data_IF_786061119884
#
_entry.id   IF_786061119884
#
_cell.length_a   1.000
_cell.length_b   1.000
_cell.length_c   1.000
_cell.angle_alpha   90.00
_cell.angle_beta   90.00
_cell.angle_gamma   90.00
#
_symmetry.space_group_name_H-M   'P 1'
#
loop_
_entity.id
_entity.type
_entity.pdbx_description
1 polymer ?
#
# COMPACT_ATOMS: atom_id res chain seq x y z
N UNK A 1 -20.05 23.11 8.66
CA UNK A 1 -19.02 23.93 9.63
C UNK A 1 -19.39 23.65 11.32
N UNK A 2 -18.15 23.61 12.03
CA UNK A 2 -18.47 23.09 13.24
C UNK A 2 -18.24 21.53 13.05
N UNK A 3 -17.66 20.89 14.18
CA UNK A 3 -17.63 19.52 14.79
C UNK A 3 -17.09 18.36 13.84
N UNK A 4 -15.43 18.02 13.80
CA UNK A 4 -14.89 17.30 13.64
C UNK A 4 -13.66 16.86 13.72
N UNK A 5 -13.59 16.44 15.44
CA UNK A 5 -12.74 15.90 16.50
C UNK A 5 -13.02 14.71 16.14
N UNK A 6 -12.09 13.90 15.09
CA UNK A 6 -11.79 12.62 15.08
C UNK A 6 -11.00 11.61 14.61
N UNK A 7 -10.73 11.08 15.27
CA UNK A 7 -9.00 9.98 14.60
C UNK A 7 -9.56 9.60 13.60
N UNK A 8 -8.57 9.65 12.95
CA UNK A 8 -8.53 9.58 11.50
C UNK A 8 -8.19 8.37 11.20
N UNK A 9 -8.70 7.33 11.13
CA UNK A 9 -8.27 5.66 10.37
C UNK A 9 -8.18 5.80 9.33
N UNK A 10 -6.53 5.58 8.97
CA UNK A 10 -5.71 5.21 7.70
C UNK A 10 -6.44 5.33 6.58
N UNK A 11 -5.77 6.32 5.85
CA UNK A 11 -6.74 6.95 4.44
C UNK A 11 -5.43 6.63 3.38
N UNK A 12 -6.12 6.64 1.74
CA UNK A 12 -4.91 5.67 1.62
C UNK A 12 -4.61 6.55 -0.04
N UNK A 13 -3.08 6.33 -0.82
CA UNK A 13 -3.07 7.00 -2.05
C UNK A 13 -3.10 7.91 -3.05
N UNK A 14 -2.30 7.91 -4.14
CA UNK A 14 -2.27 9.08 -4.98
C UNK A 14 -2.01 10.16 -3.83
N UNK A 15 -2.97 11.45 -3.72
CA UNK A 15 -3.06 12.54 -2.90
C UNK A 15 -2.72 12.80 -1.13
N UNK A 16 -3.34 11.52 -0.75
CA UNK A 16 -3.86 11.02 0.32
C UNK A 16 -2.76 11.34 1.48
N UNK A 17 -1.86 10.10 1.58
CA UNK A 17 -0.65 10.03 2.56
C UNK A 17 0.09 11.60 2.22
N UNK A 18 0.10 12.78 1.33
CA UNK A 18 0.70 13.81 1.50
C UNK A 18 0.19 14.62 2.28
N UNK A 19 -1.59 14.71 2.29
CA UNK A 19 -2.30 15.57 2.83
C UNK A 19 -2.37 15.20 4.31
N UNK A 20 -2.13 13.38 4.59
CA UNK A 20 -1.76 13.45 6.18
C UNK A 20 -0.70 13.77 6.95
N UNK A 21 0.11 13.85 6.51
CA UNK A 21 1.56 14.62 6.60
C UNK A 21 1.80 15.60 6.82
N UNK A 22 0.89 17.02 5.80
CA UNK A 22 0.19 18.08 5.99
C UNK A 22 -0.32 18.27 6.93
N UNK A 23 -1.50 17.49 6.89
CA UNK A 23 -2.71 18.02 8.39
C UNK A 23 -2.03 17.64 9.82
N UNK A 24 -0.83 16.47 10.01
CA UNK A 24 -0.09 16.88 11.01
C UNK A 24 0.77 17.81 11.76
N UNK A 25 1.15 18.15 10.38
CA UNK A 25 2.17 19.88 10.35
C UNK A 25 1.18 20.84 10.32
N UNK A 26 0.27 20.58 9.60
CA UNK A 26 -0.71 22.28 9.89
C UNK A 26 -1.48 21.65 11.27
N UNK A 27 -1.41 20.79 12.28
CA UNK A 27 -1.69 21.08 13.66
C UNK A 27 -3.68 20.73 13.82
N UNK A 28 -3.45 19.75 12.67
CA UNK A 28 -5.13 19.29 12.58
C UNK A 28 -5.50 17.59 13.53
N UNK A 29 -4.15 17.02 13.44
CA UNK A 29 -4.21 15.77 13.99
C UNK A 29 -2.74 15.71 14.94
N UNK A 30 -3.11 15.41 16.18
CA UNK A 30 -2.15 15.22 17.33
C UNK A 30 -1.36 13.90 16.60
N UNK A 31 -1.41 13.35 15.90
CA UNK A 31 -0.94 11.71 15.59
C UNK A 31 -1.49 11.37 14.89
N UNK A 32 -0.81 10.19 14.24
CA UNK A 32 -1.81 8.92 13.11
C UNK A 32 -1.23 7.63 13.74
N UNK A 33 -2.72 6.96 13.74
CA UNK A 33 -2.59 5.66 13.36
C UNK A 33 -1.52 5.04 12.91
N UNK A 34 -1.20 4.78 11.80
CA UNK A 34 -0.43 4.31 10.89
C UNK A 34 0.42 4.96 9.78
N UNK A 35 1.85 5.35 10.13
CA UNK A 35 2.93 5.74 9.12
C UNK A 35 3.66 5.36 8.43
N UNK A 36 3.79 4.80 7.32
CA UNK A 36 4.36 4.33 6.39
C UNK A 36 5.23 4.94 4.98
N UNK A 37 6.47 3.62 5.30
CA UNK A 37 7.45 4.65 3.64
C UNK A 37 6.54 3.92 2.37
N UNK A 38 6.35 4.57 1.98
CA UNK A 38 5.64 4.38 0.32
C UNK A 38 6.45 3.30 -0.70
N UNK A 39 7.51 3.64 -0.69
CA UNK A 39 8.47 2.85 -1.80
C UNK A 39 9.33 2.53 -1.06
N UNK A 40 10.30 1.27 -1.10
CA UNK A 40 11.95 0.88 -0.83
C UNK A 40 12.87 2.14 -1.28
N UNK A 41 12.87 2.88 -1.79
CA UNK A 41 13.56 3.77 -2.47
C UNK A 41 14.00 5.16 -2.31
N UNK A 42 14.63 5.78 -2.61
CA UNK A 42 14.78 7.63 -1.93
C UNK A 42 14.74 8.06 -3.45
N UNK A 43 14.01 9.00 -4.01
CA UNK A 43 14.40 10.26 -5.26
C UNK A 43 14.78 11.54 -4.48
N UNK A 44 15.11 12.09 -5.75
CA UNK A 44 15.74 13.61 -5.18
C UNK A 44 14.07 14.54 -5.67
N UNK A 45 14.31 15.76 -5.00
CA UNK A 45 12.93 16.69 -4.84
C UNK A 45 13.33 17.95 -5.62
N UNK A 46 12.24 18.49 -5.92
CA UNK A 46 12.68 20.30 -6.34
C UNK A 46 12.30 20.58 -4.36
N UNK A 47 12.72 22.11 -4.75
CA UNK A 47 12.27 23.40 -3.42
C UNK A 47 10.78 23.01 -3.22
N UNK A 48 9.69 23.25 -4.25
CA UNK A 48 8.63 22.76 -3.81
C UNK A 48 8.13 21.59 -3.45
N UNK A 49 8.66 20.22 -2.89
CA UNK A 49 9.10 18.93 -2.63
C UNK A 49 8.33 18.22 -3.42
N UNK A 50 7.98 18.61 -4.54
CA UNK A 50 7.75 17.31 -5.29
C UNK A 50 8.95 16.74 -5.97
N UNK A 51 8.70 14.87 -6.68
CA UNK A 51 9.58 14.43 -6.99
C UNK A 51 10.46 14.86 -8.36
N UNK A 52 11.35 14.99 -8.40
CA UNK A 52 12.57 15.89 -9.39
C UNK A 52 12.74 14.57 -10.36
N UNK A 53 12.50 15.01 -11.52
CA UNK A 53 12.30 14.19 -13.00
C UNK A 53 13.92 14.76 -13.67
N UNK A 54 14.54 13.54 -14.22
CA UNK A 54 15.23 13.94 -15.95
C UNK A 54 14.58 14.30 -16.76
N UNK A 55 15.32 13.94 -17.90
CA UNK A 55 14.72 14.60 -19.42
C UNK A 55 14.10 13.35 -19.96
N UNK A 56 14.24 11.95 -19.15
CA UNK A 56 13.82 10.82 -19.89
C UNK A 56 12.59 10.86 -18.95
N UNK A 57 11.61 12.14 -18.31
CA UNK A 57 10.90 12.13 -17.28
C UNK A 57 10.60 10.90 -16.40
N UNK A 58 11.53 10.49 -16.10
CA UNK A 58 11.50 9.26 -14.95
C UNK A 58 12.24 10.02 -13.78
N UNK A 59 12.23 9.56 -12.53
CA UNK A 59 12.41 9.86 -10.58
C UNK A 59 14.08 9.92 -10.97
N UNK A 60 14.75 10.91 -10.75
CA UNK A 60 16.20 10.86 -10.21
C UNK A 60 16.32 10.55 -8.95
N UNK A 61 16.82 8.97 -8.90
CA UNK A 61 17.01 8.12 -7.59
C UNK A 61 18.04 8.56 -6.65
N UNK A 62 18.03 8.83 -5.90
CA UNK A 62 18.90 9.13 -4.87
C UNK A 62 19.91 7.59 -4.74
N UNK A 63 20.96 7.31 -5.57
CA UNK A 63 20.98 5.99 -5.37
C UNK A 63 21.71 5.32 -3.75
N UNK A 64 22.58 5.86 -2.85
CA UNK A 64 23.32 5.98 -1.34
C UNK A 64 22.48 5.35 -0.83
N UNK A 65 21.18 6.48 -0.32
CA UNK A 65 20.21 6.32 0.06
C UNK A 65 19.00 5.26 0.04
N UNK A 66 19.04 4.85 -1.01
CA UNK A 66 18.27 3.78 -1.73
C UNK A 66 18.87 2.51 -1.72
N UNK A 67 20.25 2.31 -1.64
CA UNK A 67 21.05 1.12 -1.00
C UNK A 67 21.05 0.98 0.43
N UNK A 68 21.07 2.24 1.53
CA UNK A 68 20.92 1.80 2.95
C UNK A 68 19.94 3.00 3.39
N UNK A 69 18.27 2.14 3.57
CA UNK A 69 16.90 3.21 3.95
C UNK A 69 17.53 3.26 5.34
N UNK A 70 18.05 2.71 6.09
CA UNK A 70 18.36 3.17 7.64
C UNK A 70 18.27 4.84 8.13
N UNK A 71 18.84 5.49 7.41
CA UNK A 71 18.72 6.69 7.88
C UNK A 71 17.52 7.30 7.23
N UNK A 72 16.37 6.54 6.79
CA UNK A 72 15.34 6.93 6.48
C UNK A 72 14.17 6.70 7.93
N UNK A 73 14.60 5.24 8.18
CA UNK A 73 13.83 4.44 9.42
C UNK A 73 14.00 4.74 10.39
N UNK A 74 15.66 5.47 10.59
CA UNK A 74 15.42 5.79 12.17
C UNK A 74 14.97 7.42 12.15
N UNK A 75 14.30 7.86 11.15
CA UNK A 75 13.18 9.25 11.34
C UNK A 75 12.08 8.38 11.70
N UNK A 76 11.63 7.45 11.12
CA UNK A 76 9.99 6.81 11.70
C UNK A 76 10.47 6.43 13.07
N UNK A 77 11.48 5.62 13.55
CA UNK A 77 11.60 5.09 14.76
C UNK A 77 10.86 6.56 15.67
N UNK A 78 11.95 7.79 15.65
CA UNK A 78 11.77 8.87 16.46
C UNK A 78 10.52 9.37 15.81
N UNK A 79 9.50 9.33 14.92
CA UNK A 79 8.15 10.00 14.77
C UNK A 79 7.51 8.44 15.81
N UNK A 80 7.85 7.05 16.01
CA UNK A 80 6.79 6.25 16.57
C UNK A 80 7.21 6.78 18.53
N UNK A 81 8.47 7.18 18.76
CA UNK A 81 8.98 7.50 20.27
C UNK A 81 8.32 8.87 20.69
N UNK A 82 8.59 9.55 19.29
CA UNK A 82 7.79 10.96 19.80
C UNK A 82 5.89 10.77 19.67
N UNK A 83 5.81 9.80 19.31
CA UNK A 83 4.27 9.25 19.77
C UNK A 83 3.36 9.95 18.59
N UNK A 84 3.42 10.93 17.51
CA UNK A 84 3.19 11.46 16.31
C UNK A 84 2.76 10.23 15.44
N UNK A 85 3.60 8.86 15.41
CA UNK A 85 2.51 7.35 14.50
C UNK A 85 2.52 6.40 15.49
N UNK A 86 1.50 6.11 16.03
CA UNK A 86 1.13 4.76 16.39
C UNK A 86 1.76 3.66 16.16
N UNK A 87 1.47 3.43 15.19
CA UNK A 87 2.47 2.21 14.26
C UNK A 87 3.40 3.05 13.15
N UNK A 88 4.53 2.04 12.81
CA UNK A 88 5.30 2.72 11.49
C UNK A 88 5.47 1.56 10.74
N UNK A 89 5.34 1.38 10.12
CA UNK A 89 5.43 0.62 8.71
C UNK A 89 6.06 0.72 7.20
N UNK A 90 5.85 -0.28 6.73
CA UNK A 90 6.18 -0.09 4.71
C UNK A 90 4.86 -0.06 3.68
N UNK A 91 5.14 0.04 3.23
CA UNK A 91 4.61 -0.15 1.37
C UNK A 91 5.43 -0.65 0.35
N UNK A 92 4.80 -1.15 -0.39
CA UNK A 92 5.66 -1.88 -1.75
C UNK A 92 7.04 -2.55 -1.42
N UNK A 93 6.85 -3.10 0.18
CA UNK A 93 8.06 -3.92 0.63
C UNK A 93 8.46 -5.23 -0.32
N UNK A 94 9.07 -5.35 -0.57
CA UNK A 94 9.73 -7.11 -1.06
C UNK A 94 9.94 -7.91 0.00
N UNK A 95 10.33 -9.47 0.24
CA UNK A 95 11.06 -10.11 1.20
C UNK A 95 12.25 -9.53 1.23
N UNK A 96 12.99 -9.28 0.27
CA UNK A 96 14.84 -8.95 0.21
C UNK A 96 14.76 -7.64 0.99
N UNK A 97 14.08 -6.77 0.71
CA UNK A 97 13.50 -5.11 1.40
C UNK A 97 13.26 -5.79 2.48
N UNK A 98 12.27 -6.34 3.39
CA UNK A 98 12.25 -6.62 4.54
C UNK A 98 13.36 -7.22 5.39
N UNK A 99 14.07 -8.45 5.22
CA UNK A 99 14.86 -8.97 5.24
C UNK A 99 16.47 -7.54 5.44
N UNK A 100 16.54 -6.84 4.61
CA UNK A 100 17.50 -5.60 4.84
C UNK A 100 17.22 -4.60 5.87
N UNK A 101 15.75 -4.39 6.16
CA UNK A 101 15.37 -3.44 7.02
C UNK A 101 15.63 -4.38 8.38
N UNK A 102 14.79 -5.29 8.80
CA UNK A 102 14.96 -6.20 9.99
C UNK A 102 16.43 -6.77 10.46
N UNK A 103 17.41 -5.95 9.81
CA UNK A 103 18.91 -6.26 10.20
C UNK A 103 19.06 -4.73 11.17
N UNK A 104 18.49 -4.15 10.91
CA UNK A 104 18.65 -2.23 11.89
C UNK A 104 17.45 -1.36 12.63
N UNK A 105 16.72 -2.21 12.24
CA UNK A 105 14.78 -1.96 12.79
C UNK A 105 15.44 -2.27 14.11
N UNK A 106 15.49 -1.08 15.54
CA UNK A 106 14.96 -1.32 16.75
C UNK A 106 13.41 -1.49 17.06
N UNK A 107 12.30 -0.57 16.48
CA UNK A 107 11.36 -0.71 16.13
C UNK A 107 10.74 -1.87 14.67
N UNK A 108 10.83 -3.05 14.82
CA UNK A 108 9.66 -3.25 13.24
C UNK A 108 8.91 -2.82 13.11
N UNK A 109 8.74 -3.15 11.36
CA UNK A 109 7.81 -2.26 10.26
C UNK A 109 6.25 -3.02 11.06
N UNK A 110 5.21 -2.44 11.33
CA UNK A 110 4.35 -3.33 12.02
C UNK A 110 3.37 -3.78 11.26
N UNK A 111 3.44 -3.03 9.93
CA UNK A 111 2.40 -3.02 8.42
C UNK A 111 3.44 -3.04 7.41
N UNK A 112 3.06 -4.15 6.35
CA UNK A 112 3.49 -3.97 4.87
C UNK A 112 2.24 -3.75 4.17
N UNK A 113 2.30 -3.08 3.38
CA UNK A 113 0.92 -1.85 2.74
C UNK A 113 1.17 -2.59 1.12
N UNK A 114 1.00 -3.57 0.33
CA UNK A 114 1.11 -4.59 -0.92
C UNK A 114 -0.11 -4.90 -1.65
N UNK A 115 0.50 -4.92 -3.04
CA UNK A 115 -0.71 -4.75 -3.89
C UNK A 115 -1.45 -6.67 -3.69
N UNK A 116 -2.35 -6.54 -3.10
CA UNK A 116 -3.08 -8.13 -3.05
C UNK A 116 -4.41 -8.08 -3.77
N UNK A 117 -4.90 -9.38 -4.75
CA UNK A 117 -6.16 -9.80 -5.05
C UNK A 117 -6.23 -11.32 -5.58
N UNK A 118 -6.90 -11.86 -6.05
CA UNK A 118 -6.96 -13.23 -6.67
C UNK A 118 -5.90 -13.47 -8.08
N UNK A 119 -6.05 -12.28 -8.86
CA UNK A 119 -5.03 -12.52 -10.00
C UNK A 119 -3.33 -11.78 -9.38
N UNK A 120 -3.35 -11.59 -8.18
CA UNK A 120 -2.11 -11.00 -7.98
C UNK A 120 -2.08 -11.67 -5.92
N UNK A 121 -2.18 -13.46 -5.96
CA UNK A 121 -2.37 -13.99 -4.69
C UNK A 121 -1.12 -13.44 -3.68
N UNK A 122 0.35 -13.38 -3.84
CA UNK A 122 1.22 -12.47 -3.43
C UNK A 122 1.52 -13.93 -1.82
N UNK A 123 1.18 -14.57 -2.19
CA UNK A 123 1.16 -15.71 -0.68
C UNK A 123 2.25 -16.07 -0.30
N UNK A 124 3.60 -15.53 -0.71
CA UNK A 124 4.80 -15.62 -0.65
C UNK A 124 5.49 -14.74 0.40
N UNK A 125 4.88 -13.53 0.08
CA UNK A 125 5.82 -12.35 1.19
C UNK A 125 4.38 -12.16 1.68
N UNK A 126 3.24 -12.74 1.98
CA UNK A 126 2.07 -12.57 3.15
C UNK A 126 2.81 -13.87 3.74
N UNK A 127 3.04 -14.88 3.91
CA UNK A 127 3.47 -15.60 4.82
C UNK A 127 4.82 -15.49 5.29
N UNK A 128 5.48 -14.52 4.49
CA UNK A 128 6.77 -13.81 5.24
C UNK A 128 6.43 -13.01 5.97
N UNK A 129 5.72 -12.14 5.75
CA UNK A 129 4.82 -11.01 6.93
C UNK A 129 4.33 -11.72 7.98
N UNK A 130 3.82 -12.29 8.00
CA UNK A 130 3.33 -13.56 9.19
C UNK A 130 3.96 -13.99 9.90
N UNK A 131 5.18 -14.35 9.60
CA UNK A 131 6.50 -14.90 9.88
C UNK A 131 7.03 -14.48 10.56
N UNK A 132 6.99 -12.63 10.78
CA UNK A 132 7.88 -11.40 11.30
C UNK A 132 7.15 -10.89 12.15
N UNK A 133 5.51 -11.35 11.88
CA UNK A 133 4.58 -10.01 12.71
C UNK A 133 4.13 -9.21 12.08
N UNK A 134 4.65 -8.95 11.18
CA UNK A 134 4.36 -7.91 10.30
C UNK A 134 2.91 -8.45 9.59
N UNK A 135 1.51 -7.10 9.73
CA UNK A 135 0.58 -7.24 9.28
C UNK A 135 0.38 -6.82 7.47
N UNK A 136 0.05 -7.73 7.22
CA UNK A 136 0.37 -7.22 5.18
C UNK A 136 -1.16 -6.62 5.39
N UNK A 137 -1.65 -5.71 4.05
CA UNK A 137 -2.37 -4.80 3.66
C UNK A 137 -2.50 -4.56 2.51
N UNK A 138 -3.33 -5.05 1.99
CA UNK A 138 -3.93 -5.11 0.65
C UNK A 138 -4.63 -3.77 0.02
N UNK A 139 -3.53 -3.46 -0.45
CA UNK A 139 -3.92 -2.21 -1.79
C UNK A 139 -4.35 -2.85 -3.17
N UNK A 140 -5.14 -2.23 -4.14
CA UNK A 140 -6.12 -2.80 -5.16
C UNK A 140 -6.74 -3.82 -4.84
N UNK A 141 -7.57 -4.27 -3.78
CA UNK A 141 -8.11 -5.73 -4.03
C UNK A 141 -8.78 -6.18 -4.76
N UNK A 142 -9.98 -4.82 -5.59
CA UNK A 142 -10.84 -4.78 -6.52
C UNK A 142 -10.20 -4.89 -8.03
N UNK A 143 -8.44 -4.98 -8.17
CA UNK A 143 -7.91 -5.10 -9.29
C UNK A 143 -7.75 -3.97 -10.45
N UNK A 144 -8.22 -2.55 -8.90
CA UNK A 144 -7.79 -1.00 -9.73
C UNK A 144 -8.35 -0.77 -11.73
N UNK A 145 -9.16 -1.12 -11.93
CA UNK A 145 -10.09 -1.42 -13.69
C UNK A 145 -9.58 -0.28 -14.22
N UNK A 146 -10.14 0.94 -13.41
CA UNK A 146 -9.92 2.06 -14.47
C UNK A 146 -8.37 2.70 -14.56
N UNK A 147 -7.60 2.21 -14.09
CA UNK A 147 -6.20 2.58 -13.92
C UNK A 147 -5.48 1.21 -14.82
N UNK A 148 -5.63 0.34 -15.43
CA UNK A 148 -5.28 -0.31 -16.29
C UNK A 148 -5.81 -1.02 -17.51
N UNK A 149 -6.13 0.02 -18.15
CA UNK A 149 -6.62 0.09 -19.67
C UNK A 149 -6.32 -1.02 -20.74
N UNK A 150 -5.14 -1.23 -20.50
CA UNK A 150 -4.49 -2.59 -21.54
C UNK A 150 -4.39 -4.13 -21.38
N UNK A 151 -5.06 -4.22 -20.44
CA UNK A 151 -5.56 -5.61 -20.18
C UNK A 151 -6.31 -6.17 -20.49
N UNK A 152 -6.62 -6.98 -21.23
CA UNK A 152 -8.10 -8.08 -21.16
C UNK A 152 -8.12 -8.88 -20.72
N UNK A 153 -7.78 -8.74 -19.57
CA UNK A 153 -7.75 -9.34 -17.91
C UNK A 153 -8.33 -8.32 -17.05
N UNK A 154 -9.12 -8.18 -16.47
CA UNK A 154 -9.90 -7.55 -15.16
C UNK A 154 -10.13 -8.68 -14.03
N UNK A 155 -9.68 -8.19 -12.38
CA UNK A 155 -10.86 -9.17 -11.90
C UNK A 155 -12.01 -9.54 -11.73
N UNK A 156 -12.48 -8.45 -12.53
CA UNK A 156 -13.98 -8.25 -12.12
C UNK A 156 -14.93 -9.34 -13.27
N UNK A 157 -13.62 -9.53 -14.68
CA UNK A 157 -14.20 -9.70 -15.83
C UNK A 157 -13.54 -11.57 -16.07
N UNK A 158 -13.22 -12.17 -14.86
CA UNK A 158 -13.21 -13.78 -14.44
C UNK A 158 -14.12 -14.48 -13.83
N UNK A 159 -14.55 -15.44 -15.09
CA UNK A 159 -15.49 -16.33 -15.33
C UNK A 159 -16.21 -16.89 -13.85
N UNK A 160 -14.71 -17.43 -13.24
CA UNK A 160 -15.12 -18.09 -11.91
C UNK A 160 -15.22 -16.63 -10.77
N UNK A 161 -14.91 -16.13 -10.40
CA UNK A 161 -15.33 -14.78 -9.58
C UNK A 161 -17.11 -14.56 -10.12
N UNK A 162 -17.38 -14.36 -11.14
CA UNK A 162 -18.52 -13.79 -11.41
C UNK A 162 -19.50 -14.97 -10.88
N UNK A 163 -19.35 -16.51 -11.29
CA UNK A 163 -20.32 -17.24 -10.98
C UNK A 163 -20.28 -17.91 -9.64
N UNK A 164 -19.36 -17.16 -8.38
CA UNK A 164 -19.59 -17.09 -7.68
C UNK A 164 -20.16 -15.94 -6.95
N UNK A 165 -20.24 -15.05 -6.86
CA UNK A 165 -20.52 -13.69 -7.05
C UNK A 165 -22.16 -14.12 -7.41
N UNK A 166 -22.75 -14.38 -8.35
CA UNK A 166 -23.94 -14.75 -8.61
C UNK A 166 -24.56 -15.34 -8.05
N UNK A 167 -23.86 -16.89 -7.83
CA UNK A 167 -24.45 -18.36 -7.01
C UNK A 167 -24.82 -17.80 -5.56
N UNK A 168 -23.88 -16.57 -4.75
CA UNK A 168 -24.03 -16.11 -3.53
C UNK A 168 -25.22 -14.61 -3.49
N UNK A 169 -25.30 -14.25 -4.77
CA UNK A 169 -26.48 -12.90 -4.64
C UNK A 169 -25.46 -11.59 -4.40
N UNK A 170 -24.39 -11.51 -4.44
CA UNK A 170 -23.63 -10.80 -3.93
C UNK A 170 -22.55 -9.85 -4.88
N UNK A 171 -22.15 -8.94 -4.99
CA UNK A 171 -21.15 -8.28 -5.69
C UNK A 171 -19.85 -8.66 -5.48
N UNK A 172 -19.45 -9.31 -7.14
CA UNK A 172 -17.90 -9.32 -7.43
C UNK A 172 -17.15 -8.67 -5.94
N UNK A 173 -17.29 -7.47 -5.64
CA UNK A 173 -16.41 -6.50 -4.85
C UNK A 173 -16.46 -7.44 -3.35
N UNK A 174 -17.67 -8.05 -2.75
CA UNK A 174 -18.16 -8.47 -1.87
C UNK A 174 -16.92 -9.90 -1.57
N UNK A 175 -17.03 -10.58 -2.63
CA UNK A 175 -16.81 -11.65 -2.38
C UNK A 175 -14.67 -11.43 -2.48
N UNK A 176 -14.34 -10.39 -3.43
CA UNK A 176 -12.85 -10.29 -3.22
C UNK A 176 -12.01 -9.76 -1.71
N UNK A 177 -13.08 -8.92 -1.19
CA UNK A 177 -13.17 -8.44 -0.08
C UNK A 177 -12.81 -9.68 1.00
N UNK A 178 -14.29 -10.40 1.09
CA UNK A 178 -13.92 -11.29 1.84
C UNK A 178 -12.78 -12.27 1.97
N UNK A 179 -12.20 -13.21 0.10
CA UNK A 179 -11.50 -13.59 0.24
C UNK A 179 -10.10 -13.33 1.02
N UNK A 180 -10.38 -11.82 1.34
CA UNK A 180 -8.87 -11.15 1.84
C UNK A 180 -8.99 -11.41 3.05
N UNK A 181 -10.03 -11.31 3.97
CA UNK A 181 -10.46 -11.37 5.47
C UNK A 181 -10.31 -12.91 5.21
N UNK A 182 -10.44 -13.74 4.59
CA UNK A 182 -10.21 -15.18 5.03
C UNK A 182 -8.68 -15.58 4.82
N UNK A 183 -8.02 -15.02 4.39
CA UNK A 183 -6.15 -15.11 4.43
C UNK A 183 -6.14 -13.68 5.52
N UNK A 184 -6.65 -14.01 6.72
CA UNK A 184 -6.24 -13.21 7.98
C UNK A 184 -5.51 -12.06 7.41
N UNK A 185 -5.60 -11.03 6.99
CA UNK A 185 -5.38 -9.47 6.25
C UNK A 185 -5.85 -8.30 6.22
N UNK A 186 -5.69 -7.45 6.20
CA UNK A 186 -6.87 -6.21 6.38
C UNK A 186 -7.15 -5.60 4.43
N UNK A 187 -8.35 -5.53 4.61
CA UNK A 187 -8.50 -5.22 2.68
C UNK A 187 -8.84 -3.84 2.30
N UNK A 188 -8.26 -3.06 1.54
CA UNK A 188 -8.75 -1.40 1.55
C UNK A 188 -9.59 -1.34 0.46
N UNK A 189 -11.02 -1.79 0.12
CA UNK A 189 -11.74 -1.45 -1.39
C UNK A 189 -12.14 -0.38 -1.72
N UNK A 190 -11.30 1.03 -2.05
CA UNK A 190 -11.83 2.54 -2.42
C UNK A 190 -12.60 2.19 -3.62
N UNK A 191 -13.94 3.63 -3.23
CA UNK A 191 -14.67 3.88 -4.37
C UNK A 191 -15.10 5.34 -4.05
N UNK A 192 -15.51 5.78 -5.30
CA UNK A 192 -16.60 7.36 -4.86
C UNK A 192 -17.95 7.35 -4.90
N UNK A 193 -18.29 5.82 -5.27
CA UNK A 193 -19.93 5.70 -5.94
C UNK A 193 -20.56 5.07 -4.50
N UNK A 194 -21.56 5.85 -3.87
CA UNK A 194 -22.20 5.57 -2.83
C UNK A 194 -22.41 3.65 -2.52
N UNK A 195 -23.19 3.72 -4.09
CA UNK A 195 -24.16 2.14 -3.41
C UNK A 195 -22.51 0.95 -3.71
N UNK A 196 -21.17 1.05 -4.25
CA UNK A 196 -20.44 0.71 -4.13
C UNK A 196 -19.78 0.51 -2.83
N UNK A 197 -19.93 1.81 -2.27
CA UNK A 197 -19.12 2.08 -0.66
C UNK A 197 -20.30 1.33 0.05
N UNK A 198 -21.49 1.64 0.26
CA UNK A 198 -22.34 0.48 0.73
C UNK A 198 -22.33 -1.29 0.62
N UNK A 199 -22.18 -1.63 -0.22
CA UNK A 199 -21.98 -3.13 -0.93
C UNK A 199 -20.39 -3.48 -0.58
N UNK A 200 -19.19 -2.56 -0.34
CA UNK A 200 -18.25 -3.11 -0.02
C UNK A 200 -17.88 -3.34 1.67
N UNK A 201 -18.98 -2.50 2.28
CA UNK A 201 -19.23 -2.56 3.67
C UNK A 201 -19.66 -3.44 4.37
N UNK A 202 -20.72 -4.39 3.11
CA UNK A 202 -21.21 -5.11 3.78
C UNK A 202 -20.74 -6.41 3.41
N UNK A 203 -20.07 -6.97 4.59
CA UNK A 203 -18.85 -7.80 4.59
C UNK A 203 -20.08 -9.17 4.40
N UNK A 204 -19.52 -10.54 3.87
CA UNK A 204 -20.01 -11.63 3.81
C UNK A 204 -18.62 -12.88 4.34
N UNK A 205 -19.42 -13.69 4.06
CA UNK A 205 -18.04 -14.85 4.75
C UNK A 205 -17.89 -15.72 3.31
N UNK A 206 -16.68 -16.70 3.40
CA UNK A 206 -16.37 -17.59 2.00
C UNK A 206 -16.66 -18.77 2.95
N UNK A 207 -17.78 -19.43 3.14
CA UNK A 207 -18.30 -20.50 4.36
C UNK A 207 -17.75 -21.98 3.64
N UNK A 208 -17.90 -21.58 2.00
CA UNK A 208 -17.54 -23.11 1.30
C UNK A 208 -16.12 -23.14 0.97
N UNK A 209 -15.17 -24.21 1.55
CA UNK A 209 -13.68 -24.08 1.33
C UNK A 209 -13.60 -24.63 -0.32
N UNK A 210 -14.18 -24.96 -1.53
CA UNK A 210 -14.35 -25.45 -2.78
C UNK A 210 -14.15 -23.65 -3.69
N UNK A 211 -15.23 -23.20 -3.11
CA UNK A 211 -14.82 -21.47 -3.63
C UNK A 211 -13.93 -20.98 -3.19
N UNK A 212 -13.58 -20.70 -1.67
CA UNK A 212 -12.17 -20.23 -1.35
C UNK A 212 -11.01 -20.35 -2.18
N UNK A 213 -10.89 -21.78 -1.82
CA UNK A 213 -9.68 -22.08 -3.29
C UNK A 213 -9.83 -22.55 -4.47
N UNK A 214 -10.81 -22.53 -5.30
CA UNK A 214 -10.85 -21.96 -6.46
C UNK A 214 -10.70 -20.77 -6.57
N UNK A 215 -10.94 -19.60 -5.63
CA UNK A 215 -11.16 -18.29 -5.77
C UNK A 215 -9.53 -17.79 -5.92
N UNK A 216 -8.72 -19.05 -4.83
CA UNK A 216 -6.99 -18.63 -4.37
C UNK A 216 -6.56 -19.27 -6.07
N UNK A 217 -7.42 -19.72 -6.73
CA UNK A 217 -6.25 -20.43 -8.18
C UNK A 217 -6.54 -19.85 -9.53
N UNK A 218 -7.13 -18.56 -9.79
CA UNK A 218 -7.99 -18.29 -10.77
C UNK A 218 -6.78 -17.62 -11.71
N UNK A 219 -5.66 -17.21 -11.32
CA UNK A 219 -4.12 -17.02 -11.69
C UNK A 219 -3.37 -17.73 -11.73
N UNK A 220 -3.38 -19.15 -11.75
CA UNK A 220 -2.30 -20.04 -11.39
C UNK A 220 -1.71 -20.08 -12.60
N UNK A 221 0.08 -19.87 -12.59
CA UNK A 221 0.69 -20.24 -13.68
C UNK A 221 0.20 -18.99 -14.75
N UNK A 222 -0.22 -17.71 -13.95
CA UNK A 222 -0.50 -16.36 -14.95
C UNK A 222 -1.34 -15.12 -14.05
N UNK A 223 -0.71 -15.44 -13.02
CA UNK A 223 -0.25 -14.50 -12.16
C UNK A 223 0.33 -12.93 -12.44
N UNK A 224 -0.08 -11.66 -12.48
CA UNK A 224 -0.28 -10.33 -12.78
C UNK A 224 -0.60 -9.06 -12.07
N UNK A 225 0.73 -8.46 -11.68
CA UNK A 225 0.99 -7.39 -11.13
C UNK A 225 0.33 -6.33 -11.79
N UNK A 226 -0.48 -5.39 -11.59
CA UNK A 226 -1.00 -4.46 -11.93
C UNK A 226 0.10 -3.10 -11.87
N UNK A 227 0.35 -2.87 -10.35
CA UNK A 227 1.38 -1.98 -9.66
C UNK A 227 2.27 -2.12 -10.02
N UNK A 228 3.06 -2.56 -11.59
CA UNK A 228 4.74 -2.11 -11.60
C UNK A 228 4.82 -1.23 -12.17
N UNK A 229 5.82 -0.35 -11.87
CA UNK A 229 6.50 1.11 -12.28
C UNK A 229 7.30 1.53 -12.59
N UNK A 230 8.42 0.63 -13.41
CA UNK A 230 9.66 0.24 -13.28
C UNK A 230 9.93 1.31 -14.70
N UNK A 231 8.67 1.31 -15.20
CA UNK A 231 8.50 2.52 -16.64
C UNK A 231 8.69 4.16 -16.37
N UNK A 232 8.32 4.47 -15.10
CA UNK A 232 8.51 5.84 -14.38
C UNK A 232 9.47 5.48 -13.52
N UNK A 233 9.75 4.96 -12.76
CA UNK A 233 10.90 5.13 -11.29
C UNK A 233 12.43 5.02 -12.46
N UNK A 234 13.28 5.41 -12.14
CA UNK A 234 14.77 4.58 -12.64
C UNK A 234 14.98 3.38 -11.95
N UNK A 235 14.49 2.55 -11.04
CA UNK A 235 14.35 1.73 -10.34
C UNK A 235 13.43 0.94 -10.53
N UNK A 236 14.25 -0.26 -10.54
CA UNK A 236 13.29 -1.76 -10.42
C UNK A 236 12.85 -2.36 -9.16
N UNK A 237 11.89 -1.97 -8.22
CA UNK A 237 11.06 -2.60 -7.25
C UNK A 237 11.29 -3.73 -7.16
N UNK A 238 10.63 -4.74 -8.16
CA UNK A 238 10.20 -6.05 -7.80
C UNK A 238 10.93 -6.95 -8.60
N UNK A 239 11.77 -6.14 -10.00
CA UNK A 239 12.71 -7.31 -10.37
C UNK A 239 13.55 -8.47 -9.56
N UNK A 240 13.56 -8.42 -8.12
CA UNK A 240 14.24 -9.79 -7.66
C UNK A 240 12.88 -10.42 -7.38
N UNK A 241 11.53 -10.19 -7.47
CA UNK A 241 10.40 -11.52 -7.22
C UNK A 241 10.17 -12.53 -8.40
N UNK A 242 11.08 -13.84 -8.00
CA UNK A 242 11.24 -14.54 -9.13
C UNK A 242 9.68 -15.04 -9.82
N UNK A 243 9.91 -14.97 -11.25
CA UNK A 243 8.75 -15.87 -11.46
C UNK A 243 7.50 -15.66 -11.21
N UNK A 244 7.11 -14.25 -12.53
CA UNK A 244 5.59 -13.87 -12.66
C UNK A 244 5.75 -12.56 -13.86
N UNK A 245 4.26 -12.76 -14.69
CA UNK A 245 4.55 -11.87 -15.51
C UNK A 245 3.88 -10.32 -14.81
N UNK A 246 5.06 -9.92 -15.36
CA UNK A 246 5.28 -7.73 -14.75
C UNK A 246 4.30 -7.16 -16.07
N UNK A 247 3.66 -6.43 -15.73
CA UNK A 247 2.99 -5.05 -16.62
C UNK A 247 3.25 -3.42 -16.43
N UNK A 248 4.46 -3.42 -16.98
CA UNK A 248 4.80 -1.84 -16.75
C UNK A 248 4.18 -1.19 -16.85
N UNK A 249 4.46 0.15 -16.27
CA UNK A 249 3.13 1.17 -16.75
C UNK A 249 4.19 2.72 -16.25
N UNK A 250 4.03 3.69 -17.22
CA UNK A 250 3.79 5.15 -16.80
C UNK A 250 3.05 5.60 -16.39
N UNK A 251 2.56 5.89 -15.17
CA UNK A 251 2.55 6.88 -14.11
C UNK A 251 2.43 8.47 -14.41
N UNK A 252 1.44 9.30 -14.81
CA UNK A 252 1.44 10.73 -14.80
C UNK A 252 1.66 10.82 -13.52
N UNK A 253 2.48 11.99 -12.94
CA UNK A 253 2.91 12.27 -11.54
C UNK A 253 2.14 12.58 -10.48
N UNK A 254 2.62 12.28 -9.27
CA UNK A 254 2.01 12.60 -8.12
C UNK A 254 2.80 12.42 -6.73
N UNK A 255 3.71 13.12 -6.27
CA UNK A 255 5.01 12.79 -5.47
C UNK A 255 5.74 13.42 -4.63
N UNK A 256 4.73 14.71 -3.69
CA UNK A 256 5.27 14.72 -2.48
C UNK A 256 4.89 14.32 -1.14
N UNK A 257 4.87 14.78 -0.12
CA UNK A 257 5.72 15.69 0.41
C UNK A 257 6.34 15.29 2.16
N UNK A 258 7.76 14.99 2.44
CA UNK A 258 8.21 15.06 3.29
C UNK A 258 9.95 15.77 3.48
N UNK A 259 10.07 16.55 3.67
CA UNK A 259 11.48 16.89 4.84
C UNK A 259 11.17 18.09 5.57
N UNK A 260 11.07 18.60 6.46
CA UNK A 260 10.92 19.93 7.05
C UNK A 260 11.09 19.60 8.80
N UNK A 261 11.63 18.11 8.89
CA UNK A 261 11.30 17.55 10.16
C UNK A 261 12.44 18.17 11.14
N UNK A 262 12.96 19.13 11.77
CA UNK A 262 13.71 19.72 12.50
C UNK A 262 13.30 19.04 14.02
N UNK A 263 13.88 18.35 14.49
CA UNK A 263 13.59 17.73 15.82
C UNK A 263 13.25 18.66 17.01
N UNK A 264 14.38 19.95 16.84
CA UNK A 264 14.36 21.34 17.86
C UNK A 264 13.31 22.23 18.24
N UNK A 265 11.99 22.46 17.04
CA UNK A 265 11.08 22.97 17.05
C UNK A 265 10.04 22.47 18.03
N UNK A 266 10.32 21.23 18.55
CA UNK A 266 9.03 20.93 20.17
C UNK A 266 9.21 21.85 21.01
N UNK A 267 8.90 22.96 21.35
CA UNK A 267 8.43 23.57 22.25
C UNK A 267 7.74 23.16 23.01
N UNK A 268 7.57 22.21 23.99
CA UNK A 268 6.54 21.50 24.98
C UNK A 268 6.64 23.03 26.05
N UNK A 269 5.57 23.70 25.98
CA UNK A 269 5.11 24.63 26.75
C UNK A 269 4.05 23.93 27.99
N UNK A 270 4.67 23.82 29.28
CA UNK A 270 4.76 23.67 30.67
C UNK A 270 3.63 24.82 30.91
N UNK A 271 2.19 24.83 30.62
CA UNK A 271 1.67 25.47 31.63
C UNK A 271 -0.12 24.72 31.76
#
# INVERSE_FOLDING_TARGET
MKDLQGNATMLFFGLYNQVIAIWIVLGRLDYVDAFLMHWPFAAERTDDHEVKLGDDGKYIIKKDLTANLEPIWRKFEALNQAGKAKAIGVSNFTISNLEQLLKYAEIPPAINQVEIHPVWPNSRLINYCFSKSILPVAYSPLGSQSQVPTTSKTVIQNTDLISIAEKKGVSIGQILIAWGIKRGYVVLPMSSNKGRIKSNGTLIELTEEEEFERMSRVAEGKEIRFVDLKDTFRWDVFGNEQGRGTLSRRLHSVCAVLESFDSTQIKVSHE
#
